data_IF_154909221470
#
_entry.id   IF_154909221470
#
_cell.length_a   1.000
_cell.length_b   1.000
_cell.length_c   1.000
_cell.angle_alpha   90.00
_cell.angle_beta   90.00
_cell.angle_gamma   90.00
#
_symmetry.space_group_name_H-M   'P 1'
#
loop_
_entity.id
_entity.type
_entity.pdbx_description
1 polymer ?
#
# COMPACT_ATOMS: atom_id res chain seq x y z
N UNK A 1 11.23 -6.87 6.63
CA UNK A 1 11.28 -5.62 6.15
C UNK A 1 9.99 -5.16 5.07
N UNK A 2 9.61 -3.95 5.30
CA UNK A 2 8.43 -3.51 4.42
C UNK A 2 8.80 -2.19 3.79
N UNK A 3 8.70 -2.33 2.30
CA UNK A 3 8.81 -1.01 1.52
C UNK A 3 9.83 -1.86 0.35
N UNK A 4 9.61 -0.79 -1.11
CA UNK A 4 9.89 -0.60 -1.94
C UNK A 4 11.63 -0.99 -2.10
N UNK A 5 12.69 -2.14 -2.49
CA UNK A 5 13.97 -1.48 -2.98
C UNK A 5 13.91 -1.56 -4.67
N UNK A 6 13.91 -0.10 -4.86
CA UNK A 6 14.74 -0.05 -6.24
C UNK A 6 13.79 -0.06 -7.52
N UNK A 7 13.80 1.03 -7.92
CA UNK A 7 12.78 0.96 -9.31
C UNK A 7 14.12 0.60 -10.41
N UNK A 8 14.20 -0.09 -11.12
CA UNK A 8 15.01 -0.61 -12.52
C UNK A 8 14.12 -0.17 -13.37
N UNK A 9 14.66 0.76 -14.35
CA UNK A 9 14.13 1.18 -15.84
C UNK A 9 14.72 -0.01 -16.81
N UNK A 10 13.29 -0.51 -16.96
CA UNK A 10 14.01 -1.90 -18.05
C UNK A 10 14.36 -0.94 -19.12
N UNK A 11 15.51 -1.55 -20.29
CA UNK A 11 15.07 -1.27 -21.74
C UNK A 11 14.44 -0.58 -22.31
N UNK A 12 13.06 -0.90 -22.11
CA UNK A 12 12.08 -0.65 -22.89
C UNK A 12 11.10 0.92 -22.21
N UNK A 13 11.48 1.20 -20.93
CA UNK A 13 10.58 2.42 -20.64
C UNK A 13 9.55 2.15 -19.83
N UNK A 14 9.60 0.77 -19.72
CA UNK A 14 8.59 0.04 -18.06
C UNK A 14 9.33 0.11 -17.29
N UNK A 15 8.19 0.66 -15.93
CA UNK A 15 9.21 0.28 -14.60
C UNK A 15 8.57 -0.65 -14.25
N UNK A 16 9.55 -1.30 -13.36
CA UNK A 16 9.53 -2.35 -12.60
C UNK A 16 9.14 -1.73 -11.21
N UNK A 17 8.15 -2.01 -10.53
CA UNK A 17 8.23 -1.57 -8.81
C UNK A 17 8.07 -3.00 -8.18
N UNK A 18 8.85 -3.02 -7.13
CA UNK A 18 9.10 -4.08 -6.30
C UNK A 18 8.05 -3.18 -5.14
N UNK A 19 7.47 -3.96 -4.65
CA UNK A 19 5.88 -4.18 -3.20
C UNK A 19 6.42 -4.17 -2.37
N UNK A 20 7.74 -5.23 -1.99
CA UNK A 20 7.50 -5.91 -0.84
C UNK A 20 7.98 -7.49 -1.10
N UNK A 21 8.62 -7.74 0.05
CA UNK A 21 8.81 -9.51 0.50
C UNK A 21 8.13 -9.67 1.07
N UNK A 22 7.85 -11.07 1.15
CA UNK A 22 6.66 -12.06 2.04
C UNK A 22 7.17 -12.15 3.60
N UNK A 23 6.76 -12.16 4.68
CA UNK A 23 7.71 -12.27 5.82
C UNK A 23 8.51 -13.54 6.42
N UNK A 24 8.43 -14.09 5.52
CA UNK A 24 8.78 -15.71 5.21
C UNK A 24 10.03 -15.74 4.26
N UNK A 25 10.50 -14.79 3.73
CA UNK A 25 11.45 -14.36 2.38
C UNK A 25 10.96 -14.98 1.11
N UNK A 26 10.70 -15.94 1.53
CA UNK A 26 10.03 -16.60 0.00
C UNK A 26 9.13 -16.46 -1.08
N UNK A 27 8.25 -15.20 -0.97
CA UNK A 27 7.56 -14.76 -2.24
C UNK A 27 8.48 -13.22 -2.31
N UNK A 28 8.49 -13.04 -3.53
CA UNK A 28 8.38 -11.13 -3.79
C UNK A 28 7.13 -10.98 -4.28
N UNK A 29 6.64 -9.32 -3.88
CA UNK A 29 5.70 -9.05 -4.51
C UNK A 29 6.22 -7.92 -5.75
N UNK A 30 6.07 -8.01 -7.03
CA UNK A 30 6.49 -7.01 -7.97
C UNK A 30 5.62 -6.83 -9.14
N UNK A 31 5.94 -5.79 -9.74
CA UNK A 31 5.17 -5.39 -11.06
C UNK A 31 6.59 -5.05 -11.56
N UNK A 32 6.31 -5.92 -13.74
CA UNK A 32 7.26 -5.97 -14.59
C UNK A 32 6.65 -5.24 -15.58
N UNK A 33 6.55 -3.89 -15.27
CA UNK A 33 5.98 -3.08 -16.87
C UNK A 33 4.49 -3.35 -16.97
N UNK A 34 4.18 -3.86 -15.97
CA UNK A 34 2.25 -4.28 -16.40
C UNK A 34 1.53 -3.63 -15.23
N UNK A 35 0.08 -3.13 -15.40
CA UNK A 35 -1.00 -3.13 -14.20
C UNK A 35 -0.80 -3.99 -12.89
N UNK A 36 0.17 -5.09 -13.09
CA UNK A 36 -0.69 -6.75 -12.12
C UNK A 36 0.27 -7.13 -10.95
N UNK A 37 0.33 -7.47 -9.74
CA UNK A 37 1.13 -8.16 -9.30
C UNK A 37 1.55 -9.68 -9.63
N UNK A 38 2.98 -9.57 -10.11
CA UNK A 38 3.43 -10.51 -10.14
C UNK A 38 4.19 -10.97 -8.80
N UNK A 39 3.95 -12.03 -8.12
CA UNK A 39 4.84 -13.41 -7.09
C UNK A 39 5.79 -14.19 -7.45
N UNK A 40 6.99 -13.97 -7.12
CA UNK A 40 7.62 -14.80 -7.10
C UNK A 40 8.31 -15.42 -5.73
N UNK A 41 8.64 -17.00 -6.35
CA UNK A 41 9.19 -17.99 -5.75
C UNK A 41 10.78 -17.76 -5.41
N UNK A 42 11.36 -17.59 -4.22
CA UNK A 42 12.89 -17.84 -4.13
C UNK A 42 13.38 -18.79 -3.16
N UNK A 43 14.23 -19.27 -3.66
CA UNK A 43 15.48 -18.43 -4.54
C UNK A 43 15.41 -17.93 -5.76
N UNK A 44 15.07 -16.89 -6.17
CA UNK A 44 15.59 -16.13 -7.58
C UNK A 44 16.58 -16.74 -8.12
N UNK A 45 16.19 -17.52 -8.78
CA UNK A 45 17.48 -17.94 -10.30
C UNK A 45 17.57 -16.58 -11.09
N UNK A 46 17.96 -15.64 -10.12
CA UNK A 46 18.12 -14.39 -11.01
C UNK A 46 19.31 -14.24 -12.37
N UNK A 47 18.31 -14.87 -13.35
CA UNK A 47 19.27 -14.48 -14.84
C UNK A 47 19.65 -13.24 -14.83
N UNK A 48 20.83 -12.92 -15.72
CA UNK A 48 21.70 -10.94 -15.86
C UNK A 48 19.62 -10.79 -16.62
N UNK A 49 19.62 -9.49 -16.29
CA UNK A 49 18.46 -8.58 -17.61
C UNK A 49 19.76 -7.94 -18.03
N UNK A 50 19.52 -7.52 -19.58
CA UNK A 50 18.73 -8.80 -20.39
C UNK A 50 19.31 -9.89 -20.43
N UNK A 51 18.67 -11.40 -20.12
CA UNK A 51 18.81 -12.71 -20.29
C UNK A 51 17.93 -13.45 -21.24
N UNK A 52 18.68 -14.14 -21.70
CA UNK A 52 18.38 -14.92 -22.84
C UNK A 52 16.85 -15.84 -22.68
N UNK A 53 15.97 -15.67 -23.67
CA UNK A 53 14.87 -16.51 -23.43
C UNK A 53 14.89 -17.98 -23.38
N UNK A 54 14.60 -18.19 -22.18
CA UNK A 54 14.94 -19.84 -21.91
C UNK A 54 14.82 -20.28 -19.94
N UNK A 55 15.46 -18.79 -19.45
CA UNK A 55 15.10 -18.79 -18.23
C UNK A 55 13.80 -19.41 -17.25
N UNK A 56 13.76 -20.00 -17.36
CA UNK A 56 12.18 -20.58 -16.76
C UNK A 56 12.87 -21.04 -14.48
N UNK A 57 12.89 -20.08 -14.66
CA UNK A 57 13.45 -20.37 -12.64
C UNK A 57 12.83 -19.88 -11.73
N UNK A 58 11.17 -19.94 -11.41
CA UNK A 58 10.29 -19.57 -10.45
C UNK A 58 9.07 -19.91 -11.17
N UNK A 59 8.12 -20.40 -9.82
CA UNK A 59 6.65 -20.49 -10.18
C UNK A 59 6.50 -19.05 -10.00
N UNK A 60 6.19 -18.53 -11.09
CA UNK A 60 5.55 -17.45 -11.37
C UNK A 60 4.18 -17.38 -10.72
N UNK A 61 3.58 -17.34 -9.55
CA UNK A 61 2.11 -16.66 -9.31
C UNK A 61 1.42 -15.88 -9.72
N UNK A 62 0.86 -15.56 -10.71
CA UNK A 62 0.33 -13.99 -11.28
C UNK A 62 -0.94 -13.99 -10.38
N UNK A 63 -1.04 -12.67 -9.53
CA UNK A 63 -2.20 -12.47 -8.99
C UNK A 63 -3.05 -11.16 -10.30
N UNK A 64 -3.57 -11.29 -11.49
CA UNK A 64 -3.85 -10.68 -12.85
C UNK A 64 -4.73 -10.18 -12.11
N UNK A 65 -4.88 -8.44 -12.74
CA UNK A 65 -5.87 -7.80 -12.52
C UNK A 65 -4.49 -6.61 -12.74
N UNK A 66 -5.74 -5.36 -12.97
CA UNK A 66 -4.99 -4.01 -12.67
C UNK A 66 -4.88 -3.09 -12.16
N UNK A 67 -3.40 -2.42 -11.25
CA UNK A 67 -2.97 -1.99 -9.98
C UNK A 67 -2.60 -0.76 -10.65
N UNK A 68 -3.22 0.83 -9.87
CA UNK A 68 -2.91 1.93 -10.47
C UNK A 68 -1.49 2.25 -10.35
N UNK A 69 -1.02 3.25 -10.79
CA UNK A 69 0.61 3.42 -11.03
C UNK A 69 0.82 4.27 -9.63
N UNK A 70 1.94 4.21 -8.33
CA UNK A 70 2.35 4.15 -7.39
C UNK A 70 3.11 3.40 -6.60
N UNK A 71 3.47 3.99 -5.85
CA UNK A 71 4.45 3.68 -4.46
C UNK A 71 3.24 2.81 -3.46
N UNK A 72 3.36 1.96 -2.69
CA UNK A 72 2.74 1.69 -1.43
C UNK A 72 0.97 1.34 -1.48
N UNK A 73 1.22 0.19 -2.61
CA UNK A 73 -0.17 0.02 -2.96
C UNK A 73 -0.85 -1.63 -2.19
N UNK A 74 0.57 -2.32 -1.59
CA UNK A 74 0.02 -3.61 -1.01
C UNK A 74 0.46 -3.42 0.31
N UNK A 75 0.53 -4.55 1.50
CA UNK A 75 1.01 -4.81 2.42
C UNK A 75 1.38 -6.02 2.71
N UNK A 76 2.11 -6.83 3.66
CA UNK A 76 2.21 -8.34 3.63
C UNK A 76 2.32 -8.26 5.22
N UNK A 77 1.70 -9.78 5.62
CA UNK A 77 2.04 -9.90 6.97
C UNK A 77 2.36 -11.72 7.12
N UNK A 78 2.49 -12.32 8.14
CA UNK A 78 2.60 -14.06 8.25
C UNK A 78 1.56 -14.26 8.48
N UNK A 79 0.28 -14.10 9.09
CA UNK A 79 -0.85 -15.06 9.15
C UNK A 79 -1.48 -14.88 7.96
N UNK A 80 -2.36 -15.77 7.76
CA UNK A 80 -3.47 -15.68 6.84
C UNK A 80 -4.67 -14.81 7.44
N UNK A 81 -5.01 -13.71 6.36
CA UNK A 81 -4.98 -13.29 5.05
C UNK A 81 -3.31 -12.58 5.13
N UNK A 82 -2.96 -13.48 4.43
CA UNK A 82 -1.31 -12.88 4.11
C UNK A 82 -1.17 -11.54 3.35
N UNK A 83 -1.72 -11.42 2.25
CA UNK A 83 -1.68 -9.86 1.15
C UNK A 83 -3.07 -9.30 1.56
N UNK A 84 -2.55 -7.97 1.28
CA UNK A 84 -3.97 -7.19 0.90
C UNK A 84 -3.02 -5.99 -0.50
N UNK A 85 -4.00 -5.88 -1.20
CA UNK A 85 -3.76 -4.86 -2.48
C UNK A 85 -4.50 -4.00 -2.78
N UNK A 86 -4.07 -2.66 -3.55
CA UNK A 86 -5.13 -2.19 -4.41
C UNK A 86 -5.13 -2.37 -5.82
N UNK A 87 -6.36 -2.56 -6.27
CA UNK A 87 -6.49 -3.00 -7.87
C UNK A 87 -7.12 -2.08 -8.67
N UNK A 88 -7.53 -1.89 -9.80
CA UNK A 88 -8.50 -1.22 -10.49
C UNK A 88 -9.07 -2.33 -11.44
N UNK A 89 -10.52 -1.65 -11.88
CA UNK A 89 -11.04 -2.52 -13.34
C UNK A 89 -10.53 -2.34 -14.64
N UNK A 90 -9.84 -1.32 -14.91
CA UNK A 90 -9.37 -1.65 -16.34
C UNK A 90 -7.68 -0.70 -16.39
N UNK A 91 -7.04 -0.60 -17.32
CA UNK A 91 -5.60 -0.42 -17.49
C UNK A 91 -5.77 0.91 -17.30
N UNK A 92 -6.51 1.26 -17.74
CA UNK A 92 -6.70 2.92 -18.30
C UNK A 92 -7.43 3.44 -17.16
N UNK A 93 -7.87 3.10 -16.10
CA UNK A 93 -8.33 3.42 -15.00
C UNK A 93 -9.36 2.56 -14.67
N UNK A 94 -10.57 3.21 -13.67
CA UNK A 94 -11.75 2.79 -13.27
C UNK A 94 -12.06 3.02 -11.82
N UNK A 95 -12.76 1.88 -11.50
CA UNK A 95 -13.13 1.65 -9.99
C UNK A 95 -12.30 1.18 -9.43
N UNK A 96 -11.93 1.39 -8.40
CA UNK A 96 -10.67 0.78 -7.64
C UNK A 96 -11.45 0.02 -6.53
N UNK A 97 -10.64 -1.40 -6.16
CA UNK A 97 -10.98 -1.98 -4.95
C UNK A 97 -9.99 -2.52 -4.41
N UNK A 98 -9.50 -2.44 -3.40
CA UNK A 98 -8.80 -3.62 -2.25
C UNK A 98 -9.23 -4.68 -1.68
N UNK A 99 -8.37 -5.94 -2.31
CA UNK A 99 -8.38 -7.52 -2.12
C UNK A 99 -7.69 -7.85 -1.34
N UNK A 100 -7.82 -9.14 -0.55
CA UNK A 100 -7.40 -9.31 0.30
C UNK A 100 -6.85 -11.01 -0.11
N UNK A 101 -6.17 -11.85 -0.05
CA UNK A 101 -5.66 -12.97 -0.59
C UNK A 101 -5.15 -14.03 1.13
N UNK A 102 -5.23 -15.03 0.89
CA UNK A 102 -4.77 -15.77 2.08
C UNK A 102 -3.67 -16.46 1.88
N UNK A 103 -2.95 -16.69 0.95
CA UNK A 103 -1.69 -16.81 0.63
C UNK A 103 -1.49 -16.39 -1.38
N UNK A 104 -0.12 -16.41 -1.28
CA UNK A 104 -0.04 -15.61 -2.59
C UNK A 104 -0.28 -16.17 -3.92
N UNK A 105 -0.45 -17.46 -3.95
CA UNK A 105 -1.18 -18.46 -5.02
C UNK A 105 -2.55 -18.81 -4.62
N UNK A 106 -3.58 -17.77 -3.91
CA UNK A 106 -4.86 -18.21 -3.87
C UNK A 106 -5.59 -16.81 -4.11
N UNK A 107 -6.82 -17.58 -4.34
CA UNK A 107 -7.85 -16.69 -5.34
C UNK A 107 -8.34 -15.53 -4.09
N UNK A 108 -7.84 -14.44 -4.83
CA UNK A 108 -8.22 -13.00 -3.99
C UNK A 108 -10.01 -12.81 -3.53
N UNK A 109 -10.03 -11.94 -2.78
CA UNK A 109 -11.58 -11.66 -2.61
C UNK A 109 -11.53 -9.91 -2.60
N UNK A 110 -12.50 -9.35 -3.28
CA UNK A 110 -12.64 -7.98 -2.43
C UNK A 110 -13.44 -7.69 -1.41
N UNK A 111 -12.07 -7.05 -0.39
CA UNK A 111 -12.95 -6.54 0.55
C UNK A 111 -13.31 -4.90 0.85
N UNK A 112 -12.90 -4.05 -0.38
CA UNK A 112 -13.26 -2.37 -0.57
C UNK A 112 -13.87 -2.79 -1.90
N UNK A 113 -14.35 -2.00 -1.91
CA UNK A 113 -14.58 -1.41 -3.29
C UNK A 113 -14.93 0.25 -3.80
N UNK A 114 -14.22 0.92 -4.04
CA UNK A 114 -14.50 2.38 -4.41
C UNK A 114 -16.11 2.41 -4.75
N UNK A 115 -16.69 4.05 -4.67
CA UNK A 115 -17.62 4.27 -4.73
C UNK A 115 -17.55 4.42 -6.52
N UNK A 116 -16.69 5.06 -7.15
CA UNK A 116 -16.83 5.61 -7.95
C UNK A 116 -15.05 5.65 -8.64
N UNK A 117 -14.89 5.61 -10.09
CA UNK A 117 -13.46 6.54 -10.35
C UNK A 117 -13.05 7.24 -9.74
N UNK A 118 -13.49 8.57 -9.17
CA UNK A 118 -13.41 9.74 -9.02
C UNK A 118 -12.64 9.26 -7.56
N UNK A 119 -12.85 7.65 -6.59
CA UNK A 119 -12.05 7.56 -5.43
C UNK A 119 -10.60 6.64 -6.02
N UNK A 120 -9.73 7.42 -4.79
CA UNK A 120 -8.30 6.57 -5.06
C UNK A 120 -8.79 6.19 -3.59
N UNK A 121 -7.92 4.87 -3.77
CA UNK A 121 -8.22 3.55 -2.54
C UNK A 121 -6.47 3.20 -2.65
N UNK A 122 -5.65 3.42 -1.61
CA UNK A 122 -4.39 3.49 -1.05
C UNK A 122 -3.87 3.13 -0.16
N UNK A 123 -3.04 2.94 0.43
CA UNK A 123 -1.97 1.97 1.31
C UNK A 123 -2.96 1.07 2.53
N UNK A 124 -3.11 0.28 2.27
CA UNK A 124 -3.63 -0.64 2.74
C UNK A 124 -2.19 -1.12 3.67
N UNK A 125 -2.56 -1.15 5.43
CA UNK A 125 -1.51 -1.78 6.03
C UNK A 125 -2.39 -2.47 7.58
N UNK A 126 -1.71 -3.67 7.51
CA UNK A 126 -2.18 -5.09 8.06
C UNK A 126 -2.10 -3.79 9.35
N UNK A 127 -3.25 -4.12 10.25
CA UNK A 127 -3.23 -3.79 12.10
C UNK A 127 -1.92 -5.24 12.38
N UNK A 128 -1.18 -5.13 13.20
CA UNK A 128 -0.31 -5.87 14.04
C UNK A 128 -1.31 -6.89 14.55
N UNK A 129 -1.41 -8.34 14.57
CA UNK A 129 -2.16 -9.30 15.77
C UNK A 129 -3.50 -9.56 15.30
N UNK A 130 -3.86 -8.49 14.19
CA UNK A 130 -5.43 -8.02 13.94
C UNK A 130 -5.62 -8.85 12.49
N UNK A 131 -6.46 -9.08 12.13
CA UNK A 131 -7.70 -9.28 10.44
C UNK A 131 -7.88 -7.92 10.02
N UNK A 132 -7.35 -6.66 10.70
CA UNK A 132 -7.89 -5.43 10.54
C UNK A 132 -7.02 -5.11 9.64
N UNK A 133 -7.51 -3.97 8.51
CA UNK A 133 -6.06 -2.82 8.15
C UNK A 133 -6.86 -1.69 7.66
N UNK A 134 -5.31 -0.91 7.71
CA UNK A 134 -5.80 0.75 7.29
C UNK A 134 -6.11 0.83 6.15
N UNK A 135 -6.51 2.08 5.21
CA UNK A 135 -6.54 2.33 4.13
C UNK A 135 -6.83 3.86 4.16
N UNK A 136 -6.12 4.70 2.99
CA UNK A 136 -6.59 5.74 2.83
C UNK A 136 -7.85 5.86 1.06
N UNK A 137 -9.05 6.70 1.47
CA UNK A 137 -9.56 7.17 0.50
C UNK A 137 -9.65 8.61 -0.18
N UNK A 138 -9.65 8.46 -1.05
CA UNK A 138 -9.42 9.95 -1.28
C UNK A 138 -9.87 10.38 -2.42
N UNK A 139 -10.90 11.35 -2.22
CA UNK A 139 -11.78 12.06 -3.62
C UNK A 139 -11.14 13.29 -4.19
N UNK A 140 -11.17 12.76 -5.92
CA UNK A 140 -10.17 13.41 -6.80
C UNK A 140 -10.84 13.82 -7.31
N UNK A 141 -12.41 14.32 -7.36
CA UNK A 141 -13.61 14.62 -8.42
C UNK A 141 -13.04 16.32 -8.18
N UNK A 142 -13.93 17.26 -8.98
CA UNK A 142 -13.83 18.86 -8.79
C UNK A 142 -14.08 19.21 -7.49
N UNK A 143 -13.34 19.68 -6.32
CA UNK A 143 -13.73 20.26 -5.25
C UNK A 143 -12.32 19.61 -4.15
N UNK A 144 -12.22 20.53 -2.79
CA UNK A 144 -11.42 20.34 -2.34
C UNK A 144 -10.54 18.53 -1.63
N UNK A 145 -9.68 18.49 -2.31
CA UNK A 145 -9.33 16.74 -2.06
C UNK A 145 -9.04 16.67 -0.56
N UNK A 146 -10.68 15.55 0.02
CA UNK A 146 -10.38 15.27 1.21
C UNK A 146 -9.99 13.82 1.17
N UNK A 147 -8.75 13.54 1.95
CA UNK A 147 -8.67 12.15 2.12
C UNK A 147 -8.90 11.50 3.78
N UNK A 148 -9.69 10.16 3.51
CA UNK A 148 -9.98 10.18 4.61
C UNK A 148 -9.15 8.39 5.02
N UNK A 149 -8.97 8.51 6.41
CA UNK A 149 -8.30 7.74 7.08
C UNK A 149 -9.53 6.56 6.87
N UNK A 150 -9.69 5.48 6.89
CA UNK A 150 -10.49 3.98 7.23
C UNK A 150 -9.66 2.91 7.49
N UNK A 151 -10.54 2.01 8.23
CA UNK A 151 -10.20 0.81 8.75
C UNK A 151 -11.54 -0.51 8.19
N UNK A 152 -10.42 -1.32 7.60
CA UNK A 152 -11.60 -2.48 7.27
C UNK A 152 -11.29 -3.93 8.02
N UNK A 153 -12.38 -4.50 8.19
CA UNK A 153 -12.58 -5.99 9.15
C UNK A 153 -11.88 -6.58 7.24
N UNK A 154 -10.66 -7.36 7.12
CA UNK A 154 -10.38 -8.44 6.29
C UNK A 154 -11.47 -9.34 6.25
N UNK A 155 -12.00 -10.11 7.00
CA UNK A 155 -13.09 -10.87 7.08
C UNK A 155 -14.39 -10.77 6.54
N UNK A 156 -15.23 -9.76 7.38
CA UNK A 156 -16.32 -9.11 7.20
C UNK A 156 -16.54 -8.53 6.02
N UNK A 157 -15.49 -7.23 5.39
CA UNK A 157 -15.45 -6.34 4.80
C UNK A 157 -16.21 -5.04 5.70
N UNK A 158 -16.13 -5.06 6.69
CA UNK A 158 -17.05 -4.24 7.27
C UNK A 158 -16.18 -2.87 7.61
N UNK A 159 -16.63 -1.75 7.09
CA UNK A 159 -15.52 -0.64 7.45
C UNK A 159 -15.88 1.13 8.47
N UNK A 160 -14.69 1.12 9.40
CA UNK A 160 -15.37 2.36 9.63
C UNK A 160 -14.40 3.83 9.31
N UNK A 161 -14.52 5.09 9.06
CA UNK A 161 -13.92 5.85 9.40
C UNK A 161 -13.15 6.46 10.87
N UNK A 162 -11.84 6.23 10.59
CA UNK A 162 -10.83 6.93 12.02
C UNK A 162 -11.09 8.83 11.63
N UNK A 163 -10.84 9.01 10.56
CA UNK A 163 -10.58 10.85 10.73
C UNK A 163 -10.64 11.28 9.39
N UNK A 164 -11.05 12.42 8.81
CA UNK A 164 -10.80 12.99 7.48
C UNK A 164 -9.83 13.86 7.40
N UNK A 165 -9.41 14.36 6.36
CA UNK A 165 -8.77 15.59 6.36
C UNK A 165 -8.42 16.01 4.63
N UNK A 166 -8.29 17.68 5.20
CA UNK A 166 -8.15 18.26 3.32
C UNK A 166 -7.03 18.31 3.11
N UNK A 167 -5.75 17.61 3.38
CA UNK A 167 -4.63 17.58 3.49
C UNK A 167 -3.96 15.87 2.85
N UNK A 168 -3.05 15.51 2.23
CA UNK A 168 -2.29 14.44 2.03
C UNK A 168 -1.84 13.82 3.08
N UNK A 169 -2.17 13.23 3.72
CA UNK A 169 -2.09 11.89 4.58
C UNK A 169 -1.31 10.79 4.58
N UNK A 170 -0.21 10.19 5.26
CA UNK A 170 0.50 9.09 5.18
C UNK A 170 0.45 8.64 6.28
N UNK A 171 -0.47 7.34 6.31
CA UNK A 171 -0.45 6.30 7.82
C UNK A 171 -0.01 4.88 7.65
N UNK A 172 0.52 4.66 9.19
CA UNK A 172 1.05 3.55 9.33
C UNK A 172 0.13 3.26 10.88
N UNK A 173 0.30 2.12 11.20
CA UNK A 173 -0.15 1.12 12.55
C UNK A 173 1.08 1.64 13.69
N UNK A 174 0.98 2.03 14.61
CA UNK A 174 2.36 1.14 15.86
C UNK A 174 2.21 0.17 15.88
N UNK A 175 3.80 -0.68 16.12
CA UNK A 175 4.15 -1.59 16.30
C UNK A 175 2.80 -2.62 17.39
N UNK A 176 2.34 -1.88 18.13
CA UNK A 176 1.42 -2.26 19.04
C UNK A 176 0.08 -2.37 18.50
N UNK A 177 -0.64 -1.72 17.67
CA UNK A 177 -1.69 -1.79 16.82
C UNK A 177 -2.89 -1.15 17.51
N UNK A 178 -2.48 -0.24 18.66
CA UNK A 178 -3.48 0.45 19.47
C UNK A 178 -3.45 1.97 18.99
N UNK A 179 -2.68 2.63 17.77
CA UNK A 179 -2.86 4.16 17.64
C UNK A 179 -2.14 3.83 16.25
N UNK A 180 -2.65 4.97 15.52
CA UNK A 180 -2.35 4.83 13.91
C UNK A 180 -1.24 6.55 14.14
N UNK A 181 0.01 6.25 13.43
CA UNK A 181 0.35 7.32 13.10
C UNK A 181 0.35 7.37 11.83
N UNK A 182 0.47 9.38 12.10
CA UNK A 182 0.17 10.01 10.60
C UNK A 182 0.92 10.90 9.85
N UNK A 183 1.30 11.66 9.16
CA UNK A 183 1.96 12.55 8.76
C UNK A 183 1.28 13.17 7.76
N UNK A 184 0.63 14.31 8.24
CA UNK A 184 0.02 15.76 8.08
C UNK A 184 1.14 16.86 7.33
N UNK A 185 0.70 16.70 5.73
CA UNK A 185 1.76 17.95 5.19
C UNK A 185 0.73 19.20 4.86
N UNK A 186 1.02 20.29 5.69
CA UNK A 186 0.14 21.85 4.89
C UNK A 186 0.81 22.84 4.85
N UNK A 187 1.20 22.56 3.23
CA UNK A 187 1.88 23.44 3.03
C UNK A 187 3.44 23.13 2.99
N UNK A 188 4.42 23.93 3.82
CA UNK A 188 5.86 24.08 4.56
C UNK A 188 5.83 22.99 5.61
N UNK A 189 4.73 22.70 6.31
CA UNK A 189 4.61 22.29 7.92
C UNK A 189 3.97 20.83 7.80
N UNK A 190 5.30 20.01 8.54
CA UNK A 190 5.38 18.63 8.56
C UNK A 190 4.67 18.32 9.99
N UNK A 191 3.06 18.15 10.53
CA UNK A 191 3.30 17.20 11.65
C UNK A 191 3.30 15.36 11.38
N UNK A 192 3.26 15.23 12.63
CA UNK A 192 3.37 13.68 12.81
C UNK A 192 2.53 13.78 14.10
N UNK A 193 1.64 12.74 13.89
CA UNK A 193 0.52 12.89 14.68
C UNK A 193 0.48 11.51 15.45
N UNK A 194 -0.57 10.96 16.51
CA UNK A 194 -1.13 9.76 17.04
C UNK A 194 -2.39 9.89 17.29
N UNK A 195 -3.14 8.77 16.20
CA UNK A 195 -4.48 9.04 16.87
C UNK A 195 -5.30 7.39 17.14
N UNK A 196 -6.21 6.99 18.14
CA UNK A 196 -6.85 5.65 18.36
C UNK A 196 -7.76 5.26 16.73
N UNK A 197 -7.68 4.32 16.69
CA UNK A 197 -8.23 3.29 15.35
C UNK A 197 -10.18 4.18 15.64
N UNK A 198 -10.52 4.60 16.89
CA UNK A 198 -12.17 5.28 17.08
C UNK A 198 -11.66 6.77 16.38
N UNK A 199 -10.85 7.34 16.33
CA UNK A 199 -11.06 8.82 16.22
C UNK A 199 -10.29 9.58 17.50
N UNK A 200 -10.65 9.00 18.30
CA UNK A 200 -10.04 9.90 19.68
C UNK A 200 -8.87 9.71 19.99
N UNK A 201 -8.38 10.69 21.23
CA UNK A 201 -7.34 11.27 21.75
C UNK A 201 -6.35 11.15 20.81
N UNK A 202 -6.34 12.24 19.81
CA UNK A 202 -5.43 12.55 18.79
C UNK A 202 -4.56 13.51 19.40
N UNK A 203 -3.27 13.60 19.24
CA UNK A 203 -1.71 14.14 19.68
C UNK A 203 -0.63 14.55 18.50
N UNK A 204 -0.28 15.33 19.02
CA UNK A 204 0.83 15.86 17.94
C UNK A 204 2.18 15.07 18.93
N UNK A 205 3.09 14.25 18.07
CA UNK A 205 4.59 14.08 18.77
C UNK A 205 5.59 14.65 18.29
N UNK A 206 5.40 15.33 17.04
CA UNK A 206 6.13 16.39 16.23
C UNK A 206 5.44 17.53 15.02
N UNK A 207 6.33 18.35 15.45
CA UNK A 207 5.62 19.22 14.50
C UNK A 207 6.98 20.23 13.58
N UNK A 208 7.43 20.78 12.67
CA UNK A 208 8.38 21.39 11.99
C UNK A 208 7.40 22.75 12.13
N UNK A 209 7.58 23.96 12.62
CA UNK A 209 7.21 25.20 11.71
C UNK A 209 7.30 25.99 10.24
N UNK A 210 7.83 25.05 9.37
CA UNK A 210 7.88 24.86 8.37
C UNK A 210 9.13 25.60 7.59
N UNK A 211 9.42 25.91 6.67
CA UNK A 211 10.63 26.76 5.76
C UNK A 211 10.21 26.86 4.53
N UNK A 212 10.12 28.14 3.50
CA UNK A 212 8.90 28.37 2.92
C UNK A 212 9.48 27.23 1.09
N UNK A 213 10.66 26.41 1.70
CA UNK A 213 12.05 25.97 0.39
C UNK A 213 11.51 24.78 0.41
N UNK A 214 10.97 24.38 1.87
CA UNK A 214 10.76 22.70 1.77
C UNK A 214 9.37 21.77 1.62
N UNK A 215 9.14 21.23 0.46
CA UNK A 215 8.26 20.27 0.38
C UNK A 215 8.26 19.08 0.56
N UNK A 216 7.79 18.43 1.50
CA UNK A 216 7.33 16.86 1.38
C UNK A 216 6.95 16.40 0.51
N UNK A 217 7.58 15.20 -0.61
CA UNK A 217 7.06 14.89 -1.49
C UNK A 217 6.81 13.44 -1.48
N UNK A 218 7.83 12.51 -0.65
CA UNK A 218 8.03 11.01 -0.02
C UNK A 218 7.82 10.90 1.31
N UNK A 219 7.26 9.70 2.41
CA UNK A 219 7.08 9.69 3.65
C UNK A 219 6.95 8.17 3.45
N UNK A 220 8.51 7.22 3.92
CA UNK A 220 8.07 6.12 4.01
C UNK A 220 8.14 5.77 5.63
N UNK A 221 7.25 4.87 6.08
CA UNK A 221 7.38 4.25 7.47
C UNK A 221 8.20 2.97 6.99
N UNK A 222 8.86 3.02 7.97
CA UNK A 222 10.00 1.85 8.43
C UNK A 222 9.76 1.05 10.00
N UNK A 223 8.93 0.18 10.11
CA UNK A 223 9.19 -0.51 11.57
C UNK A 223 10.03 -1.26 11.24
N UNK A 224 11.06 -0.65 12.54
CA UNK A 224 11.86 -2.20 13.20
C UNK A 224 11.03 -3.08 13.94
N UNK A 225 11.05 -3.99 13.82
CA UNK A 225 10.42 -5.01 14.55
C UNK A 225 11.66 -6.14 14.62
N UNK A 226 12.28 -6.01 16.25
CA UNK A 226 12.79 -6.63 16.75
C UNK A 226 12.68 -7.98 16.92
#
# INVERSE_FOLDING_TARGET
>A
MRGPFLSAVTAVGRRSLVYGWSPDGVWLAMSRGSDHYEFFNVPLEICPIPGPAGCGGGNLADMIGDVYGGREIADWRRPAPQFVGVFVENPRGGVQSIQVAEAPTVQRRVVVRGANENVLLQRPRWRPASDEFLYLETQIATGPRTTRLKIADARTGAQREAFARQVPVWAEWTPAGDEIAWVETNGVAVAVRLVRPDGSGERSIYGTGGVPEAQVITVDFGTLRF
#
